data_IF_359203279925
#
_entry.id   IF_359203279925
#
_cell.length_a   1.000
_cell.length_b   1.000
_cell.length_c   1.000
_cell.angle_alpha   90.00
_cell.angle_beta   90.00
_cell.angle_gamma   90.00
#
_symmetry.space_group_name_H-M   'P 1'
#
loop_
_entity.id
_entity.type
_entity.pdbx_description
1 polymer ?
#
# COMPACT_ATOMS: atom_id res chain seq x y z
N UNK A 1 5.63 -8.50 -1.23
CA UNK A 1 4.46 -8.97 -0.39
C UNK A 1 3.32 -9.86 -0.87
N UNK A 2 2.79 -11.44 -0.40
CA UNK A 2 2.16 -11.92 -0.49
C UNK A 2 0.98 -11.58 -0.52
N UNK A 3 -0.61 -11.26 -1.61
CA UNK A 3 -1.83 -10.70 -1.78
C UNK A 3 -2.38 -10.94 -0.98
N UNK A 4 -3.07 -12.50 -0.24
CA UNK A 4 -3.54 -12.53 0.37
C UNK A 4 -3.50 -11.71 2.17
N UNK A 5 -1.85 -12.20 2.15
CA UNK A 5 -1.33 -11.83 3.47
C UNK A 5 -1.87 -10.32 3.50
N UNK A 6 -1.32 -9.44 2.47
CA UNK A 6 -1.60 -7.69 2.19
C UNK A 6 -3.78 -7.33 2.39
N UNK A 7 -4.44 -8.00 2.19
CA UNK A 7 -6.01 -8.03 2.14
C UNK A 7 -6.49 -7.83 3.55
N UNK A 8 -5.89 -9.25 4.16
CA UNK A 8 -5.78 -9.53 6.13
C UNK A 8 -5.41 -8.54 6.63
N UNK A 9 -4.08 -8.01 6.52
CA UNK A 9 -3.72 -6.84 7.10
C UNK A 9 -4.94 -5.20 6.80
N UNK A 10 -5.21 -4.85 6.09
CA UNK A 10 -6.18 -3.88 5.41
C UNK A 10 -6.93 -4.09 6.33
N UNK A 11 -8.15 -5.38 6.18
CA UNK A 11 -9.13 -5.58 7.35
C UNK A 11 -8.86 -5.51 8.53
N UNK A 12 -7.50 -6.14 8.90
CA UNK A 12 -7.81 -5.69 10.25
C UNK A 12 -7.34 -4.14 10.50
N UNK A 13 -6.36 -3.41 9.77
CA UNK A 13 -6.32 -1.70 10.21
C UNK A 13 -7.36 -1.57 10.02
N UNK A 14 -8.12 -1.54 8.90
CA UNK A 14 -9.76 -0.48 9.15
C UNK A 14 -10.12 -1.08 10.31
N UNK A 15 -10.76 -2.36 10.96
CA UNK A 15 -11.00 -2.83 12.52
C UNK A 15 -10.75 -1.90 13.28
N UNK A 16 -9.76 -2.17 13.56
CA UNK A 16 -8.41 -1.45 14.21
C UNK A 16 -8.34 0.44 14.15
N UNK A 17 -9.36 0.97 13.72
CA UNK A 17 -9.11 2.16 13.19
C UNK A 17 -8.56 2.88 12.29
N UNK A 18 -7.11 2.38 11.71
CA UNK A 18 -5.88 3.14 11.24
C UNK A 18 -6.46 3.67 10.20
N UNK A 19 -6.10 4.88 10.02
CA UNK A 19 -6.34 6.22 9.37
C UNK A 19 -5.31 6.33 8.31
N UNK A 20 -3.99 5.41 8.20
CA UNK A 20 -3.00 6.25 7.06
C UNK A 20 -2.56 4.80 7.19
N UNK A 21 -1.73 4.44 6.02
CA UNK A 21 -0.82 3.15 6.27
C UNK A 21 0.74 3.21 4.84
N UNK A 22 1.77 3.18 5.10
CA UNK A 22 2.71 3.45 4.65
C UNK A 22 3.41 2.16 3.67
N UNK A 23 3.67 2.67 2.78
CA UNK A 23 4.06 1.02 1.86
C UNK A 23 4.97 1.67 1.27
N UNK A 24 6.24 1.23 2.15
CA UNK A 24 7.65 1.07 1.98
C UNK A 24 8.41 1.03 3.41
N UNK A 25 9.80 0.09 3.02
CA UNK A 25 10.33 -0.55 4.62
C UNK A 25 11.87 0.44 4.43
N UNK A 26 12.54 -0.58 3.31
CA UNK A 26 14.11 -1.03 2.80
C UNK A 26 14.31 -0.94 1.66
N UNK A 27 13.04 -1.34 0.59
CA UNK A 27 13.03 -1.13 -0.55
C UNK A 27 12.43 -0.37 -1.56
N UNK A 28 12.34 -0.10 -3.03
CA UNK A 28 11.55 1.24 -4.00
C UNK A 28 10.30 -0.09 -4.05
N UNK A 29 9.09 1.32 -3.83
CA UNK A 29 7.87 0.58 -3.87
C UNK A 29 7.47 0.56 -5.37
N UNK A 30 7.61 1.24 -6.38
CA UNK A 30 7.05 1.28 -7.65
C UNK A 30 8.20 -0.02 -8.25
N UNK A 31 8.51 -0.36 -7.65
CA UNK A 31 9.50 -2.31 -8.49
C UNK A 31 8.09 -3.08 -7.77
N UNK A 32 7.01 -3.08 -7.15
CA UNK A 32 6.53 -4.05 -7.13
C UNK A 32 4.85 -4.06 -8.19
N UNK A 33 5.15 -5.55 -8.47
CA UNK A 33 4.19 -5.28 -9.83
C UNK A 33 2.74 -5.42 -9.32
N UNK A 34 2.05 -5.30 -8.05
CA UNK A 34 0.58 -4.84 -7.95
C UNK A 34 0.59 -3.72 -6.68
N UNK A 35 1.74 -2.57 -7.18
CA UNK A 35 1.46 -1.66 -5.78
C UNK A 35 0.60 -0.76 -6.32
N UNK A 36 -0.31 -0.40 -7.71
CA UNK A 36 -1.59 0.28 -7.77
C UNK A 36 -2.20 -0.13 -7.65
N UNK A 37 -2.99 -1.40 -7.01
CA UNK A 37 -3.66 -2.17 -6.84
C UNK A 37 -4.10 -2.85 -5.04
N UNK A 38 -2.60 -2.60 -4.56
CA UNK A 38 -2.46 -2.25 -3.42
C UNK A 38 -2.74 -0.80 -2.65
N UNK A 39 -2.83 -0.15 -3.31
CA UNK A 39 -3.24 1.31 -3.14
C UNK A 39 -4.57 1.43 -3.29
N UNK A 40 -4.99 0.90 -4.66
CA UNK A 40 -6.67 0.72 -4.50
C UNK A 40 -7.72 0.47 -3.55
N UNK A 41 -6.99 -1.13 -2.91
CA UNK A 41 -7.45 -1.66 -2.25
C UNK A 41 -7.61 -0.97 -0.67
N UNK A 42 -6.47 -0.42 -0.59
CA UNK A 42 -6.40 0.47 0.67
C UNK A 42 -7.21 1.63 0.80
N UNK A 43 -7.46 2.40 -0.18
CA UNK A 43 -8.36 3.55 -0.41
C UNK A 43 -9.29 3.12 -0.33
N UNK A 44 -10.34 2.08 -1.14
CA UNK A 44 -12.00 1.73 -0.73
C UNK A 44 -11.88 1.01 0.32
N UNK A 45 -10.84 0.49 1.79
CA UNK A 45 -11.43 0.31 2.59
C UNK A 45 -10.61 1.60 3.87
N UNK A 46 -10.99 3.13 3.31
CA UNK A 46 -10.72 4.35 3.59
C UNK A 46 -9.19 4.56 4.22
N UNK A 47 -8.55 3.77 4.46
CA UNK A 47 -6.85 4.08 4.23
C UNK A 47 -6.48 5.08 3.63
N UNK A 48 -5.99 6.07 3.80
CA UNK A 48 -4.96 6.96 3.67
C UNK A 48 -3.35 6.32 2.65
N UNK A 49 -3.11 6.33 1.83
CA UNK A 49 -1.79 5.41 1.31
C UNK A 49 -0.75 6.88 1.07
N UNK A 50 0.61 6.31 1.75
CA UNK A 50 1.63 7.09 1.11
C UNK A 50 2.68 6.33 0.92
N UNK A 51 3.25 6.89 -0.09
CA UNK A 51 4.42 5.80 -1.09
C UNK A 51 5.51 7.37 -0.69
N UNK A 52 6.69 6.23 -0.35
CA UNK A 52 7.99 6.85 -0.53
C UNK A 52 8.64 6.15 -1.74
N UNK A 53 9.19 6.91 -2.57
CA UNK A 53 9.52 6.47 -3.83
C UNK A 53 11.23 7.25 -4.08
N UNK A 54 11.81 6.71 -4.91
CA UNK A 54 13.22 7.54 -5.46
C UNK A 54 12.68 8.12 -6.91
N UNK A 55 11.44 7.57 -7.16
CA UNK A 55 11.33 8.55 -8.25
C UNK A 55 11.81 8.17 -9.69
N UNK A 56 12.63 7.11 -9.88
CA UNK A 56 13.43 6.27 -11.01
C UNK A 56 12.40 5.80 -12.16
N UNK A 57 10.94 5.13 -11.17
CA UNK A 57 10.16 4.40 -12.32
C UNK A 57 8.76 5.41 -11.95
N UNK A 58 8.80 6.08 -11.48
CA UNK A 58 8.02 7.12 -11.62
C UNK A 58 7.59 8.15 -13.30
N UNK A 59 6.10 7.58 -13.35
CA UNK A 59 6.07 8.07 -14.68
C UNK A 59 4.57 8.35 -15.07
N UNK A 60 3.75 9.13 -16.05
CA UNK A 60 2.49 9.29 -16.16
C UNK A 60 1.45 8.76 -16.80
#
# INVERSE_FOLDING_TARGET
>A
MQWDLYGRLIEQARNMGVTEIRLFLAGEPLLHPKIVAMVDLASVNGLRTCIHTNATRLTR
#
